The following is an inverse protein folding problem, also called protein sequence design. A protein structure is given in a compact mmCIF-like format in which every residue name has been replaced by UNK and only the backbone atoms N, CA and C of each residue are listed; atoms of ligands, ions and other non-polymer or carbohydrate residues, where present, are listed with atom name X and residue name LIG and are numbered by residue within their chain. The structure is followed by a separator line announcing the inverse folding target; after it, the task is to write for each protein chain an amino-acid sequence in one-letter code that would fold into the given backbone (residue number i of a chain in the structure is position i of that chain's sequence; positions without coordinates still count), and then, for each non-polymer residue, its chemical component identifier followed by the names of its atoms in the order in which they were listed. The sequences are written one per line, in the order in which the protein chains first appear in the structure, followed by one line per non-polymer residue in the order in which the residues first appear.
data_IF_276372067893
#
_entry.id   IF_276372067893
#
_cell.length_a   1.000
_cell.length_b   1.000
_cell.length_c   1.000
_cell.angle_alpha   90.00
_cell.angle_beta   90.00
_cell.angle_gamma   90.00
#
_symmetry.space_group_name_H-M   'P 1'
#
loop_
_entity.id
_entity.type
_entity.pdbx_description
1 polymer ?
#
# COMPACT_ATOMS: atom_id res chain seq x y z
N UNK A 1 -64.61 3.86 33.62
CA UNK A 1 -63.30 4.93 33.66
C UNK A 1 -61.68 4.42 34.12
N UNK A 2 -62.07 3.32 34.37
CA UNK A 2 -61.16 2.11 34.69
C UNK A 2 -59.77 1.92 33.78
N UNK A 3 -60.48 1.38 32.64
CA UNK A 3 -60.31 1.27 31.77
C UNK A 3 -59.52 2.08 30.52
N UNK A 4 -60.26 3.44 30.71
CA UNK A 4 -59.10 4.99 30.40
C UNK A 4 -57.98 4.96 30.90
N UNK A 5 -57.98 5.03 32.34
CA UNK A 5 -56.73 5.34 33.38
C UNK A 5 -55.84 4.39 32.74
N UNK A 6 -56.07 2.95 32.74
CA UNK A 6 -54.76 2.00 32.42
C UNK A 6 -54.11 2.28 31.47
N UNK A 7 -54.51 3.12 30.29
CA UNK A 7 -54.00 3.47 28.95
C UNK A 7 -53.42 4.90 28.96
N UNK A 8 -53.98 6.15 29.78
CA UNK A 8 -53.16 7.02 30.08
C UNK A 8 -51.96 6.91 31.18
N UNK A 9 -52.03 5.92 32.23
CA UNK A 9 -50.64 5.12 32.69
C UNK A 9 -49.95 4.93 31.93
N UNK A 10 -50.07 3.87 30.78
CA UNK A 10 -48.96 3.01 29.95
C UNK A 10 -48.63 4.04 29.05
N UNK A 11 -49.19 5.12 28.67
CA UNK A 11 -48.71 6.72 27.87
C UNK A 11 -47.94 6.73 28.27
N UNK A 12 -47.66 7.25 29.44
CA UNK A 12 -47.02 8.10 30.35
C UNK A 12 -45.69 7.70 30.28
N UNK A 13 -46.20 6.23 31.18
CA UNK A 13 -44.55 5.43 31.17
C UNK A 13 -43.78 5.60 30.10
N UNK A 14 -44.43 5.47 29.18
CA UNK A 14 -43.71 4.76 28.11
C UNK A 14 -43.03 6.50 27.14
N UNK A 15 -43.79 7.45 27.23
CA UNK A 15 -43.15 8.84 27.15
C UNK A 15 -42.07 9.24 28.06
N UNK A 16 -42.24 8.71 29.92
CA UNK A 16 -41.03 9.15 30.57
C UNK A 16 -39.85 8.14 30.11
N UNK A 17 -39.90 6.65 30.10
CA UNK A 17 -39.23 5.99 29.16
C UNK A 17 -38.10 6.58 27.79
N UNK A 18 -38.94 7.03 27.33
CA UNK A 18 -38.20 7.73 26.27
C UNK A 18 -37.87 8.98 26.45
N UNK A 19 -37.96 10.13 27.54
CA UNK A 19 -37.19 11.00 27.38
C UNK A 19 -35.99 10.84 28.21
N UNK A 20 -35.52 9.57 28.73
CA UNK A 20 -34.70 8.88 30.04
C UNK A 20 -33.16 8.58 28.56
N UNK A 21 -33.74 8.22 27.67
CA UNK A 21 -32.23 7.46 26.41
C UNK A 21 -31.91 8.72 25.41
N UNK A 22 -32.39 9.85 25.88
CA UNK A 22 -31.89 11.39 25.23
C UNK A 22 -30.69 11.88 26.33
N UNK A 23 -30.68 11.47 27.32
CA UNK A 23 -29.21 12.06 28.05
C UNK A 23 -28.34 11.33 27.93
N UNK A 24 -27.63 11.93 26.60
CA UNK A 24 -25.79 11.41 26.83
C UNK A 24 -25.68 11.79 27.87
N UNK A 25 -24.57 11.01 28.50
CA UNK A 25 -23.76 11.63 29.10
C UNK A 25 -22.40 12.73 28.76
N UNK A 26 -22.72 13.90 29.45
CA UNK A 26 -21.73 15.30 28.88
C UNK A 26 -20.26 15.19 30.15
N UNK A 27 -19.48 14.22 28.80
CA UNK A 27 -18.38 13.69 29.40
C UNK A 27 -17.84 15.20 28.82
N UNK A 28 -17.48 16.21 29.70
CA UNK A 28 -16.53 17.11 29.30
C UNK A 28 -14.84 16.65 29.85
N UNK A 29 -14.42 15.94 28.69
CA UNK A 29 -13.04 15.82 29.19
C UNK A 29 -12.01 16.11 27.91
N UNK A 30 -11.91 17.34 28.15
CA UNK A 30 -10.59 17.80 27.15
C UNK A 30 -9.26 17.18 27.91
N UNK A 31 -8.79 16.17 27.01
CA UNK A 31 -7.40 15.89 27.27
C UNK A 31 -7.11 15.62 26.15
N UNK A 32 -6.35 16.06 25.19
CA UNK A 32 -5.13 16.23 24.24
C UNK A 32 -4.58 15.04 24.45
N UNK A 33 -4.77 13.94 24.30
CA UNK A 33 -3.65 12.36 23.86
C UNK A 33 -4.20 12.31 22.46
N UNK A 34 -3.40 12.07 21.99
CA UNK A 34 -3.06 11.28 20.49
C UNK A 34 -3.01 10.04 20.68
N UNK A 35 -5.01 9.01 20.49
CA UNK A 35 -4.81 7.79 20.51
C UNK A 35 -4.24 7.26 19.00
N UNK A 36 -2.68 6.95 19.05
CA UNK A 36 -2.14 6.10 18.33
C UNK A 36 -3.16 4.81 18.16
N UNK A 37 -3.70 4.41 16.83
CA UNK A 37 -4.54 3.48 16.55
C UNK A 37 -4.10 2.38 16.67
N UNK A 38 -3.93 1.82 17.78
CA UNK A 38 -3.21 0.22 18.02
C UNK A 38 -4.42 -0.64 17.46
N UNK A 39 -4.56 -1.10 16.28
CA UNK A 39 -5.44 -2.07 15.90
C UNK A 39 -4.80 -3.53 15.85
N UNK A 40 -4.00 -3.56 17.09
CA UNK A 40 -3.79 -5.25 17.43
C UNK A 40 -4.68 -5.69 17.84
N UNK A 41 -5.56 -6.29 16.81
CA UNK A 41 -6.60 -7.33 16.90
C UNK A 41 -6.20 -8.49 15.86
N UNK A 42 -5.36 -9.54 16.50
CA UNK A 42 -5.42 -10.87 16.11
C UNK A 42 -5.13 -11.40 14.78
N UNK A 43 -3.65 -11.16 14.78
CA UNK A 43 -2.96 -11.99 13.42
C UNK A 43 -1.92 -13.14 13.80
N UNK A 44 -2.13 -13.90 14.07
CA UNK A 44 -1.06 -15.06 14.69
C UNK A 44 -0.53 -15.31 13.64
N UNK A 45 -0.62 -15.32 12.24
CA UNK A 45 0.59 -15.91 11.31
C UNK A 45 0.50 -14.38 10.38
N UNK A 46 0.88 -13.26 10.84
CA UNK A 46 1.26 -12.04 10.37
C UNK A 46 2.57 -12.47 10.01
N UNK A 47 2.97 -13.01 8.75
CA UNK A 47 4.72 -13.17 8.21
C UNK A 47 4.43 -11.52 8.02
N UNK A 48 6.13 -10.73 8.85
CA UNK A 48 6.61 -9.57 8.57
C UNK A 48 6.74 -9.08 7.19
N UNK A 49 6.09 -9.26 6.32
CA UNK A 49 6.35 -8.76 5.13
C UNK A 49 6.60 -7.26 4.85
N UNK A 50 7.12 -6.63 4.43
CA UNK A 50 8.11 -5.55 4.34
C UNK A 50 6.73 -4.66 3.27
N UNK A 51 6.21 -3.65 3.83
CA UNK A 51 4.61 -2.94 3.44
C UNK A 51 5.23 -2.02 2.17
N UNK A 52 5.85 -2.27 1.57
CA UNK A 52 6.06 -1.46 0.36
C UNK A 52 5.15 -0.17 -0.06
N UNK A 53 5.85 1.13 0.12
CA UNK A 53 5.13 2.37 -0.51
C UNK A 53 5.53 3.05 -1.89
N UNK A 54 4.53 3.50 -2.42
CA UNK A 54 5.20 4.46 -3.18
C UNK A 54 5.81 5.44 -2.99
N UNK A 55 7.22 5.51 -3.95
CA UNK A 55 8.12 6.03 -4.05
C UNK A 55 9.44 5.47 -3.04
N UNK A 56 8.77 3.77 -2.62
CA UNK A 56 10.07 3.05 -2.21
C UNK A 56 11.14 2.77 -3.39
N UNK A 57 12.53 2.36 -2.98
CA UNK A 57 13.49 2.58 -3.99
C UNK A 57 14.37 2.23 -3.25
N UNK A 58 15.47 0.54 -4.47
CA UNK A 58 16.25 -0.24 -3.79
C UNK A 58 17.31 0.03 -5.16
N UNK A 59 18.15 -0.06 -4.83
CA UNK A 59 19.80 -0.30 -5.82
C UNK A 59 20.18 -1.97 -5.96
N UNK A 60 20.39 -2.08 -6.94
CA UNK A 60 20.91 -3.54 -7.26
C UNK A 60 21.97 -3.32 -8.24
N UNK A 61 22.91 -4.40 -8.21
CA UNK A 61 24.07 -4.52 -9.34
C UNK A 61 22.80 -5.09 -10.36
N UNK A 62 22.96 -4.12 -11.61
CA UNK A 62 22.51 -4.55 -12.69
C UNK A 62 23.83 -4.91 -13.75
N UNK A 63 23.25 -5.39 -14.47
CA UNK A 63 24.42 -6.13 -15.97
C UNK A 63 23.47 -6.31 -16.84
N UNK A 64 23.87 -6.12 -18.21
CA UNK A 64 23.52 -5.92 -19.36
C UNK A 64 24.51 -6.37 -20.62
N UNK A 65 23.63 -7.12 -21.17
CA UNK A 65 24.58 -7.95 -22.93
C UNK A 65 24.02 -7.00 -24.07
N UNK A 66 25.29 -5.87 -24.52
CA UNK A 66 24.70 -5.67 -25.37
C UNK A 66 24.96 -6.41 -27.11
N UNK A 67 25.44 -7.10 -26.55
CA UNK A 67 25.33 -8.20 -28.51
C UNK A 67 24.69 -7.78 -28.95
N UNK A 68 23.31 -7.94 -29.05
CA UNK A 68 22.00 -7.90 -29.80
C UNK A 68 21.95 -6.47 -30.51
N UNK A 69 22.23 -5.93 -29.70
CA UNK A 69 21.82 -4.55 -30.01
C UNK A 69 23.09 -4.01 -30.74
N UNK A 70 24.26 -4.12 -30.88
CA UNK A 70 25.21 -3.79 -31.27
C UNK A 70 25.14 -4.58 -32.61
N UNK A 71 24.88 -5.36 -32.79
CA UNK A 71 24.58 -6.52 -34.18
C UNK A 71 23.52 -6.10 -35.33
N UNK A 72 22.40 -5.47 -34.62
CA UNK A 72 21.16 -4.82 -34.93
C UNK A 72 21.50 -3.14 -35.79
N UNK A 73 22.49 -2.93 -34.83
CA UNK A 73 22.96 -1.42 -35.49
C UNK A 73 24.28 -1.88 -36.91
N UNK A 74 24.46 -2.63 -36.71
CA UNK A 74 25.19 -2.63 -38.00
C UNK A 74 26.94 -2.85 -38.40
N UNK A 75 27.02 -2.95 -36.58
CA UNK A 75 28.71 -2.81 -36.59
C UNK A 75 29.08 -4.05 -35.66
N UNK A 76 30.37 -4.12 -36.16
CA UNK A 76 31.12 -5.45 -36.34
C UNK A 76 32.00 -4.98 -35.29
N UNK A 77 31.45 -5.42 -33.77
CA UNK A 77 32.20 -5.14 -32.44
C UNK A 77 31.93 -6.08 -31.50
N UNK A 78 32.85 -6.64 -30.70
CA UNK A 78 32.95 -7.42 -29.48
C UNK A 78 32.81 -6.85 -28.63
N UNK A 79 31.38 -6.72 -27.96
CA UNK A 79 31.08 -6.05 -26.78
C UNK A 79 30.71 -7.13 -25.54
N UNK A 80 31.76 -6.65 -24.39
CA UNK A 80 31.23 -7.54 -23.06
C UNK A 80 30.18 -7.15 -22.15
N UNK A 81 30.11 -7.66 -21.32
CA UNK A 81 29.03 -7.61 -20.38
C UNK A 81 28.88 -6.39 -19.58
N UNK A 82 28.10 -5.39 -19.94
CA UNK A 82 28.02 -4.16 -18.65
C UNK A 82 27.39 -3.80 -17.72
N UNK A 83 28.70 -4.09 -16.50
CA UNK A 83 27.96 -3.82 -15.32
C UNK A 83 27.37 -2.13 -14.90
N UNK A 84 26.70 -2.07 -14.19
CA UNK A 84 25.95 -0.51 -13.83
C UNK A 84 25.51 -0.82 -12.23
N UNK A 85 24.85 0.13 -11.75
CA UNK A 85 23.92 0.62 -10.83
C UNK A 85 22.36 0.14 -11.44
N UNK A 86 21.29 -0.44 -11.07
CA UNK A 86 20.05 -0.25 -11.40
C UNK A 86 19.22 -0.25 -10.11
N UNK A 87 18.42 0.72 -10.24
CA UNK A 87 17.02 1.30 -9.40
C UNK A 87 16.12 0.74 -9.95
N UNK A 88 15.33 0.04 -8.99
CA UNK A 88 13.96 -0.33 -8.75
C UNK A 88 13.26 0.89 -8.15
N UNK A 89 12.00 1.36 -8.42
CA UNK A 89 10.84 2.65 -7.94
C UNK A 89 9.60 1.97 -7.84
N UNK A 90 8.79 1.80 -6.51
CA UNK A 90 7.27 1.58 -6.69
C UNK A 90 6.41 2.49 -7.19
N UNK A 91 5.73 2.66 -7.84
CA UNK A 91 5.02 3.57 -8.91
C UNK A 91 3.71 3.80 -8.06
N UNK A 92 3.45 2.91 -8.09
CA UNK A 92 2.07 2.41 -7.77
C UNK A 92 1.29 0.97 -7.22
N UNK A 93 0.35 0.91 -6.13
CA UNK A 93 -0.11 -0.06 -5.71
C UNK A 93 -1.53 -0.31 -6.05
N UNK A 94 -1.88 -1.50 -6.62
CA UNK A 94 -3.78 -1.61 -6.92
C UNK A 94 -3.81 -2.75 -6.08
N UNK A 95 -4.87 -3.01 -6.70
CA UNK A 95 -5.54 -4.95 -6.32
C UNK A 95 -6.29 -5.03 -8.06
N UNK A 96 -5.80 -5.59 -8.19
CA UNK A 96 -5.96 -6.77 -9.23
C UNK A 96 -7.23 -8.11 -8.94
N UNK A 97 -7.90 -8.82 -9.69
CA UNK A 97 -8.00 -10.14 -9.57
C UNK A 97 -7.46 -10.82 -10.10
N UNK A 98 -6.95 -11.71 -9.77
CA UNK A 98 -6.13 -13.10 -9.84
C UNK A 98 -6.24 -14.14 -9.43
N UNK A 99 -7.09 -15.13 -10.43
CA UNK A 99 -7.88 -16.32 -10.29
C UNK A 99 -8.99 -16.20 -9.41
N UNK A 100 -9.61 -15.23 -9.73
CA UNK A 100 -10.98 -14.86 -8.71
C UNK A 100 -10.51 -14.52 -7.69
N UNK A 101 -9.46 -14.13 -7.15
CA UNK A 101 -9.23 -13.50 -6.02
C UNK A 101 -8.33 -12.28 -6.06
N UNK A 102 -8.72 -11.37 -5.19
CA UNK A 102 -8.75 -10.07 -5.63
C UNK A 102 -6.89 -9.60 -4.20
N UNK A 103 -6.02 -9.56 -5.23
CA UNK A 103 -4.80 -9.67 -5.05
C UNK A 103 -4.01 -7.95 -5.08
N UNK A 104 -3.40 -7.38 -3.65
CA UNK A 104 -2.57 -6.55 -4.14
C UNK A 104 -1.26 -6.51 -4.98
N UNK A 105 -1.26 -5.78 -5.83
CA UNK A 105 0.32 -5.88 -7.06
C UNK A 105 0.85 -4.62 -7.27
N UNK A 106 2.34 -4.30 -7.19
CA UNK A 106 2.80 -3.19 -7.36
C UNK A 106 3.24 -2.95 -8.56
N UNK A 107 3.17 -1.36 -9.44
CA UNK A 107 4.05 -1.47 -10.38
C UNK A 107 4.96 -0.34 -10.10
N UNK A 108 6.46 -1.43 -10.77
CA UNK A 108 7.73 -1.05 -10.08
C UNK A 108 8.21 -0.26 -11.22
N UNK A 109 8.89 0.75 -11.56
CA UNK A 109 9.70 1.34 -12.46
C UNK A 109 11.53 0.72 -12.31
N UNK A 110 11.89 0.28 -12.80
CA UNK A 110 13.26 -0.10 -13.02
C UNK A 110 14.15 0.39 -13.97
N UNK A 111 15.05 1.25 -13.61
CA UNK A 111 15.63 2.11 -13.88
C UNK A 111 17.23 2.08 -14.26
N UNK A 112 18.54 1.69 -14.97
CA UNK A 112 19.48 1.43 -14.74
C UNK A 112 20.70 2.09 -15.67
N UNK A 113 21.75 2.83 -15.10
CA UNK A 113 22.77 3.77 -15.99
C UNK A 113 23.91 2.72 -16.12
N UNK A 114 24.31 1.64 -17.63
CA UNK A 114 25.28 1.05 -18.05
C UNK A 114 26.53 2.19 -18.34
N UNK A 115 27.37 2.30 -17.65
CA UNK A 115 28.80 3.06 -18.20
C UNK A 115 29.43 1.76 -18.79
N UNK A 116 30.64 2.39 -20.19
CA UNK A 116 30.93 1.20 -20.66
C UNK A 116 32.55 1.68 -19.60
N UNK A 117 32.35 0.79 -18.65
CA UNK A 117 34.08 0.09 -17.83
C UNK A 117 34.84 -0.96 -18.89
N UNK A 118 35.49 -0.24 -19.60
CA UNK A 118 36.00 -1.05 -20.73
C UNK A 118 35.87 -1.47 -21.48
N UNK A 119 34.95 -1.02 -22.67
CA UNK A 119 34.14 -1.59 -23.73
C UNK A 119 35.19 -0.84 -24.88
N UNK A 120 36.37 -1.52 -25.69
CA UNK A 120 37.02 -0.80 -26.39
C UNK A 120 35.76 -1.14 -27.83
N UNK A 121 35.99 -0.14 -28.98
CA UNK A 121 35.54 -0.56 -30.20
C UNK A 121 36.89 -0.10 -31.21
N UNK A 122 37.35 -1.20 -31.65
CA UNK A 122 38.19 -0.85 -32.90
C UNK A 122 37.55 -0.53 -34.13
N UNK A 123 37.69 -0.06 -34.59
CA UNK A 123 37.55 -0.10 -36.14
C UNK A 123 36.35 1.06 -36.90
N UNK A 124 36.23 2.04 -36.22
CA UNK A 124 35.98 3.53 -36.96
C UNK A 124 37.08 4.27 -36.52
#
# INVERSE_FOLDING_TARGET
MRRAMARHVIALTLIALLCTTTLSPVITTFDSTTDVNETSRNSQNSADVPTWRIGDKWKYAGSFDPTQLVIDAGVEATVGEINGDAMAEVLSITEQNVDGQNTMVYTLRTSANFDKSGVSLEGF
#
